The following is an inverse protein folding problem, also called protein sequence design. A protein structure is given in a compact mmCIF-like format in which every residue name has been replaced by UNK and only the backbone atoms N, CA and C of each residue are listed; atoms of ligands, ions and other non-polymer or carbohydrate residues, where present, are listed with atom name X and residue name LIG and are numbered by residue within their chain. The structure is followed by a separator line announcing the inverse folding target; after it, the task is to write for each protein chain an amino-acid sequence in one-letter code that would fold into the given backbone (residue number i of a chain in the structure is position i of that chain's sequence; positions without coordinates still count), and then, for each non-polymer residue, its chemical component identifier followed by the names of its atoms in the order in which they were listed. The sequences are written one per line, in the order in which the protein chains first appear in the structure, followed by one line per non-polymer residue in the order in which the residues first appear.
data_IF_977288362962
#
_entry.id   IF_977288362962
#
_cell.length_a   1.000
_cell.length_b   1.000
_cell.length_c   1.000
_cell.angle_alpha   90.00
_cell.angle_beta   90.00
_cell.angle_gamma   90.00
#
_symmetry.space_group_name_H-M   'P 1'
#
loop_
_entity.id
_entity.type
_entity.pdbx_description
1 polymer ?
#
# COMPACT_ATOMS: atom_id res chain seq x y z
N UNK A 1 4.53 -25.10 -2.38
CA UNK A 1 4.05 -23.63 -2.15
C UNK A 1 2.90 -23.24 -3.05
N UNK A 2 2.45 -22.65 -2.49
CA UNK A 2 0.75 -22.21 -3.24
C UNK A 2 0.45 -20.93 -2.84
N UNK A 3 -0.08 -19.71 -3.33
CA UNK A 3 -0.21 -18.33 -3.76
C UNK A 3 -1.84 -18.28 -2.46
N UNK A 4 -1.50 -17.84 -2.00
CA UNK A 4 -2.83 -17.50 -0.82
C UNK A 4 -3.98 -15.65 -1.27
N UNK A 5 -2.37 -15.16 -1.01
CA UNK A 5 -3.08 -13.53 -2.04
C UNK A 5 -1.81 -13.27 -2.45
N UNK A 6 -1.74 -12.06 -3.81
CA UNK A 6 -1.25 -11.38 -4.43
C UNK A 6 -1.76 -9.83 -4.46
N UNK A 7 -0.65 -9.10 -3.32
CA UNK A 7 -1.26 -7.72 -3.27
C UNK A 7 -0.18 -6.75 -3.87
N UNK A 8 -0.38 -5.33 -3.77
CA UNK A 8 -0.04 -4.16 -4.26
C UNK A 8 0.11 -3.35 -3.11
N UNK A 9 1.03 -3.48 -2.52
CA UNK A 9 1.02 -2.59 -1.20
C UNK A 9 1.90 -0.64 -1.28
N UNK A 10 1.14 0.29 -1.40
CA UNK A 10 0.92 1.08 -2.73
C UNK A 10 1.73 2.47 -1.70
N UNK A 11 2.25 2.17 -0.54
CA UNK A 11 3.27 2.74 0.46
C UNK A 11 3.85 2.07 1.60
N UNK A 12 4.31 2.79 2.59
CA UNK A 12 4.82 2.19 3.81
C UNK A 12 3.80 0.84 4.34
N UNK A 13 4.79 -0.29 4.51
CA UNK A 13 4.04 -1.01 4.73
C UNK A 13 4.68 -1.82 6.28
N UNK A 14 4.14 -3.31 6.40
CA UNK A 14 5.05 -4.08 7.60
C UNK A 14 6.46 -4.40 7.19
N UNK A 15 6.27 -4.85 6.11
CA UNK A 15 7.20 -5.94 5.18
C UNK A 15 8.54 -4.85 4.85
N UNK A 16 8.46 -3.17 4.91
CA UNK A 16 9.15 -2.50 3.89
C UNK A 16 8.46 -1.23 3.95
N UNK A 17 9.37 0.24 3.51
CA UNK A 17 9.41 1.49 3.42
C UNK A 17 9.39 1.93 1.84
N UNK A 18 9.24 1.23 1.08
CA UNK A 18 8.67 1.27 -0.13
C UNK A 18 7.42 0.47 -0.80
N UNK A 19 6.75 1.22 -1.70
CA UNK A 19 5.84 0.24 -2.72
C UNK A 19 6.35 -0.87 -2.94
N UNK A 20 5.43 -1.72 -2.80
CA UNK A 20 6.26 -2.96 -3.20
C UNK A 20 4.95 -4.22 -3.41
N UNK A 21 5.69 -5.10 -4.27
CA UNK A 21 4.93 -6.55 -4.93
C UNK A 21 4.55 -7.57 -3.35
N UNK A 22 3.85 -8.09 -3.18
CA UNK A 22 4.21 -8.87 -2.22
C UNK A 22 3.04 -10.32 -2.03
N UNK A 23 3.11 -11.05 -2.18
CA UNK A 23 1.99 -12.73 -2.13
C UNK A 23 2.67 -13.10 -0.94
N UNK A 24 1.18 -13.56 -0.45
CA UNK A 24 1.20 -14.54 0.81
C UNK A 24 1.52 -16.06 0.49
N UNK A 25 2.57 -16.81 0.63
CA UNK A 25 2.14 -18.26 0.16
C UNK A 25 2.26 -19.12 1.11
N UNK A 26 1.39 -20.28 1.03
CA UNK A 26 1.16 -21.31 2.10
C UNK A 26 2.27 -22.78 1.80
N UNK A 27 2.84 -23.32 2.56
CA UNK A 27 3.87 -24.15 2.08
C UNK A 27 3.29 -25.63 2.67
N UNK A 28 3.27 -26.58 1.99
CA UNK A 28 2.77 -28.30 2.07
C UNK A 28 3.44 -28.77 3.15
N UNK A 29 2.79 -29.43 3.94
CA UNK A 29 3.62 -30.50 5.38
C UNK A 29 4.52 -30.82 5.36
N UNK A 30 4.98 -31.27 4.01
CA UNK A 30 6.68 -31.66 3.58
C UNK A 30 7.62 -30.71 3.23
N UNK A 31 7.04 -29.50 3.15
CA UNK A 31 7.98 -28.73 2.57
C UNK A 31 8.98 -28.11 3.44
N UNK A 32 10.11 -27.67 3.40
CA UNK A 32 11.32 -27.39 3.75
C UNK A 32 11.11 -25.64 3.59
N UNK A 33 10.82 -24.80 4.43
CA UNK A 33 10.98 -23.47 4.52
C UNK A 33 11.33 -22.48 3.55
N UNK A 34 13.10 -22.44 3.73
CA UNK A 34 14.01 -22.41 3.51
C UNK A 34 14.26 -22.93 1.97
N UNK A 35 13.94 -23.79 2.02
CA UNK A 35 14.07 -24.84 0.58
C UNK A 35 13.11 -24.08 -0.72
N UNK A 36 12.09 -23.42 0.43
CA UNK A 36 11.02 -22.58 -0.97
C UNK A 36 11.34 -21.45 -0.88
N UNK A 37 11.80 -20.73 0.12
CA UNK A 37 12.20 -19.17 -0.27
C UNK A 37 13.26 -19.05 -1.11
N UNK A 38 14.37 -19.99 -0.68
CA UNK A 38 15.54 -20.18 -1.88
C UNK A 38 14.90 -20.20 -3.28
N UNK A 39 14.00 -21.20 -3.21
CA UNK A 39 13.70 -21.76 -4.86
C UNK A 39 13.05 -20.51 -5.65
N UNK A 40 11.76 -19.82 -4.36
CA UNK A 40 11.54 -18.64 -5.27
C UNK A 40 12.72 -17.02 -5.62
N UNK A 41 13.81 -17.00 -4.70
CA UNK A 41 14.65 -16.14 -5.36
C UNK A 41 15.38 -16.50 -6.18
N UNK A 42 15.67 -17.76 -6.23
CA UNK A 42 16.49 -17.86 -7.92
C UNK A 42 15.49 -17.86 -9.29
N UNK A 43 14.45 -18.44 -8.59
CA UNK A 43 12.98 -18.16 -9.83
C UNK A 43 13.10 -16.12 -10.45
N UNK A 44 13.05 -15.78 -9.46
CA UNK A 44 12.90 -14.19 -9.09
C UNK A 44 14.03 -13.78 -9.74
N UNK A 45 15.05 -13.57 -9.38
CA UNK A 45 16.81 -13.79 -10.26
C UNK A 45 16.32 -14.04 -11.76
N UNK A 46 15.56 -14.70 -12.09
CA UNK A 46 15.52 -15.00 -13.25
C UNK A 46 14.78 -14.07 -14.50
N UNK A 47 13.98 -13.40 -13.70
CA UNK A 47 12.68 -12.64 -14.78
C UNK A 47 13.18 -11.27 -14.31
N UNK A 48 13.74 -11.11 -12.97
CA UNK A 48 13.49 -9.29 -12.77
C UNK A 48 14.06 -8.58 -13.67
N UNK A 49 15.37 -9.02 -14.33
CA UNK A 49 16.35 -8.05 -14.56
C UNK A 49 16.10 -7.43 -16.30
N UNK A 50 14.86 -8.52 -16.88
CA UNK A 50 13.97 -8.17 -17.97
C UNK A 50 13.33 -6.76 -17.98
N UNK A 51 12.86 -6.28 -16.54
CA UNK A 51 12.50 -4.98 -16.32
C UNK A 51 13.41 -4.15 -15.38
N UNK A 52 14.62 -4.11 -15.53
CA UNK A 52 15.69 -3.26 -14.55
C UNK A 52 15.35 -3.32 -13.37
N UNK A 53 14.91 -4.59 -12.17
CA UNK A 53 14.75 -4.71 -11.04
C UNK A 53 15.52 -5.78 -10.42
N UNK A 54 16.93 -5.95 -11.10
CA UNK A 54 18.24 -7.09 -10.41
C UNK A 54 18.64 -6.41 -9.23
N UNK A 55 18.78 -4.91 -8.82
CA UNK A 55 19.43 -4.25 -7.83
C UNK A 55 17.98 -4.16 -6.95
N UNK A 56 16.78 -4.63 -6.77
CA UNK A 56 15.91 -4.43 -6.05
C UNK A 56 16.11 -5.67 -4.99
N UNK A 57 16.07 -4.86 -3.82
CA UNK A 57 16.30 -5.72 -2.20
C UNK A 57 15.18 -6.69 -2.37
N UNK A 58 15.16 -7.92 -2.16
CA UNK A 58 14.10 -8.51 -1.57
C UNK A 58 13.40 -8.64 -0.25
N UNK A 59 12.58 -9.25 0.17
CA UNK A 59 12.27 -9.53 1.55
C UNK A 59 11.44 -10.91 1.58
N UNK A 60 11.49 -11.46 3.24
CA UNK A 60 10.08 -12.68 3.03
C UNK A 60 9.84 -12.08 4.76
N UNK A 61 8.27 -12.65 5.30
CA UNK A 61 8.55 -13.21 6.61
C UNK A 61 7.79 -14.20 6.88
N UNK A 62 7.99 -15.07 7.82
CA UNK A 62 7.70 -16.48 7.67
C UNK A 62 6.73 -16.44 8.62
N UNK A 63 5.19 -16.97 8.70
CA UNK A 63 4.23 -17.63 9.50
C UNK A 63 4.33 -18.88 9.67
N UNK A 64 3.11 -18.83 10.70
CA UNK A 64 2.61 -20.87 10.62
C UNK A 64 2.27 -20.89 9.42
N UNK A 65 2.31 -21.99 8.73
CA UNK A 65 2.34 -22.45 7.82
C UNK A 65 2.89 -21.77 6.45
N UNK A 66 3.35 -20.78 6.20
CA UNK A 66 3.91 -20.32 4.86
C UNK A 66 5.19 -19.32 4.97
N UNK A 67 4.62 -17.89 4.11
CA UNK A 67 5.41 -16.91 4.09
C UNK A 67 5.32 -15.69 3.54
N UNK A 68 5.09 -14.27 3.55
CA UNK A 68 4.64 -13.65 2.70
C UNK A 68 6.30 -13.13 2.18
N UNK A 69 5.99 -12.87 0.43
CA UNK A 69 7.61 -12.99 -0.19
C UNK A 69 7.13 -11.91 -1.19
N UNK A 70 8.41 -10.99 -1.44
CA UNK A 70 8.26 -9.49 -1.84
C UNK A 70 9.49 -9.01 -2.28
N UNK A 71 8.95 -7.66 -3.60
CA UNK A 71 10.20 -6.74 -3.33
C UNK A 71 9.38 -5.45 -3.56
N UNK A 72 10.35 -4.13 -3.39
CA UNK A 72 10.05 -3.49 -3.83
C UNK A 72 9.65 -2.44 -5.23
N UNK A 73 9.15 -1.97 -5.88
CA UNK A 73 8.74 -2.19 -7.53
C UNK A 73 8.03 -0.19 -7.47
N UNK A 74 8.77 0.59 -8.28
CA UNK A 74 8.35 2.11 -8.85
C UNK A 74 6.62 2.10 -8.68
N UNK A 75 6.02 3.17 -8.44
CA UNK A 75 4.71 2.97 -7.75
C UNK A 75 3.74 2.93 -9.53
N UNK A 76 4.12 3.25 -10.30
CA UNK A 76 3.72 3.27 -11.85
C UNK A 76 4.03 1.39 -12.38
N UNK A 77 4.64 1.07 -11.74
CA UNK A 77 5.18 -0.53 -11.83
C UNK A 77 4.74 -1.54 -11.24
N UNK A 78 3.72 -1.32 -10.10
CA UNK A 78 3.17 -2.56 -9.16
C UNK A 78 2.34 -3.34 -10.04
N UNK A 79 1.94 -3.43 -10.75
CA UNK A 79 0.72 -3.94 -11.19
C UNK A 79 1.82 -5.49 -12.32
N UNK A 80 2.80 -4.57 -12.95
CA UNK A 80 4.07 -5.95 -13.79
C UNK A 80 4.49 -6.57 -12.58
N UNK A 81 4.88 -5.58 -11.21
CA UNK A 81 6.28 -6.45 -10.31
C UNK A 81 5.08 -7.69 -9.48
N UNK A 82 3.70 -6.95 -9.53
CA UNK A 82 2.90 -8.49 -9.07
C UNK A 82 2.84 -9.53 -9.77
N UNK A 83 2.91 -9.75 -11.05
CA UNK A 83 3.09 -10.62 -11.67
C UNK A 83 4.17 -11.52 -12.06
N UNK A 84 5.48 -10.48 -11.87
CA UNK A 84 6.93 -10.81 -11.86
C UNK A 84 6.84 -12.05 -10.88
N UNK A 85 6.51 -11.44 -9.54
CA UNK A 85 6.53 -12.43 -8.09
C UNK A 85 5.84 -13.09 -8.43
N UNK A 86 4.74 -13.20 -8.78
CA UNK A 86 4.05 -14.36 -8.93
C UNK A 86 4.41 -15.72 -9.60
N UNK A 87 4.53 -15.36 -11.02
CA UNK A 87 5.31 -15.76 -11.82
C UNK A 87 6.67 -16.62 -10.94
N UNK A 88 7.00 -15.69 -10.74
CA UNK A 88 8.40 -16.60 -9.59
C UNK A 88 8.16 -17.52 -8.79
N UNK A 89 7.01 -17.29 -8.15
CA UNK A 89 6.43 -18.43 -7.15
C UNK A 89 6.27 -19.88 -7.56
N UNK A 90 5.25 -19.34 -8.77
CA UNK A 90 4.59 -20.52 -9.75
C UNK A 90 5.65 -21.36 -10.24
N UNK A 91 7.07 -21.02 -10.51
CA UNK A 91 8.13 -21.61 -11.05
C UNK A 91 9.10 -21.92 -10.53
N UNK A 92 9.27 -21.75 -8.75
CA UNK A 92 9.26 -22.47 -7.66
C UNK A 92 8.49 -23.45 -7.40
N UNK A 93 7.39 -23.48 -7.24
CA UNK A 93 6.69 -24.78 -6.87
C UNK A 93 6.86 -25.46 -7.85
N UNK A 94 6.84 -25.12 -8.93
CA UNK A 94 6.81 -26.64 -10.05
C UNK A 94 8.15 -27.29 -10.21
N UNK A 95 9.02 -26.46 -9.78
CA UNK A 95 10.37 -26.76 -9.52
C UNK A 95 10.46 -27.57 -8.62
N UNK A 96 10.24 -27.15 -7.22
CA UNK A 96 9.72 -28.45 -6.17
C UNK A 96 9.21 -29.33 -6.19
N UNK A 97 8.40 -29.28 -7.11
CA UNK A 97 7.83 -30.61 -7.57
C UNK A 97 8.18 -31.39 -8.39
N UNK A 98 9.15 -30.89 -9.56
CA UNK A 98 9.58 -31.66 -10.00
C UNK A 98 8.30 -31.52 -11.90
N UNK A 99 7.99 -30.70 -11.47
CA UNK A 99 6.73 -30.00 -13.16
C UNK A 99 7.55 -29.35 -13.75
N UNK A 100 6.99 -29.23 -14.68
CA UNK A 100 7.55 -28.29 -16.33
C UNK A 100 7.35 -26.85 -15.61
N UNK A 101 7.98 -26.29 -15.62
CA UNK A 101 8.23 -24.94 -15.27
C UNK A 101 7.06 -23.26 -16.14
N UNK A 102 6.65 -22.32 -15.49
CA UNK A 102 5.67 -21.54 -16.57
C UNK A 102 7.06 -21.47 -17.52
N UNK A 103 6.92 -20.82 -18.71
CA UNK A 103 7.49 -20.00 -19.83
C UNK A 103 7.81 -19.29 -19.41
N UNK A 104 9.49 -18.79 -19.76
CA UNK A 104 10.01 -17.21 -18.97
C UNK A 104 10.08 -16.50 -20.11
N UNK A 105 10.23 -16.87 -21.44
CA UNK A 105 9.85 -16.16 -22.68
C UNK A 105 8.23 -15.55 -22.66
N UNK A 106 7.46 -16.31 -22.72
CA UNK A 106 6.08 -16.00 -22.74
C UNK A 106 5.80 -14.98 -21.57
N UNK A 107 6.03 -15.20 -20.76
CA UNK A 107 6.09 -14.67 -19.13
C UNK A 107 6.67 -13.31 -19.71
N UNK A 108 7.88 -12.90 -19.82
CA UNK A 108 8.35 -11.45 -19.87
C UNK A 108 7.62 -10.92 -21.41
N UNK A 109 7.85 -11.85 -22.23
CA UNK A 109 6.62 -11.02 -23.56
C UNK A 109 5.06 -10.27 -23.17
N UNK A 110 4.33 -11.11 -22.29
CA UNK A 110 3.16 -10.34 -21.87
C UNK A 110 3.60 -9.47 -20.54
N UNK A 111 3.98 -9.61 -19.47
CA UNK A 111 4.21 -8.45 -18.45
C UNK A 111 4.92 -7.58 -19.12
N UNK A 112 5.82 -7.62 -19.84
CA UNK A 112 6.74 -6.49 -20.72
C UNK A 112 5.38 -5.11 -21.65
N UNK A 113 4.25 -5.71 -22.12
CA UNK A 113 3.26 -5.18 -22.55
C UNK A 113 2.62 -4.23 -21.44
N UNK A 114 2.65 -5.07 -20.67
CA UNK A 114 1.21 -4.63 -18.99
C UNK A 114 2.40 -3.15 -18.49
N UNK A 115 3.65 -3.67 -18.04
CA UNK A 115 4.91 -2.91 -18.03
C UNK A 115 4.66 -1.71 -18.98
N UNK A 116 4.71 -1.44 -19.76
CA UNK A 116 4.76 -0.27 -20.96
C UNK A 116 3.50 0.46 -20.59
N UNK A 117 2.28 -0.51 -20.51
CA UNK A 117 0.64 0.21 -20.67
C UNK A 117 0.42 1.21 -19.04
N UNK A 118 1.11 0.66 -18.00
CA UNK A 118 1.06 1.19 -16.77
C UNK A 118 2.63 2.48 -16.52
N UNK A 119 3.45 2.37 -17.05
CA UNK A 119 4.38 3.54 -17.04
C UNK A 119 4.04 4.96 -17.18
N UNK A 120 4.47 5.53 -16.32
CA UNK A 120 3.46 6.94 -16.15
C UNK A 120 5.14 7.85 -15.32
N UNK A 121 6.09 8.27 -16.20
CA UNK A 121 7.43 8.92 -16.14
C UNK A 121 6.73 10.25 -15.37
N UNK A 122 5.55 10.91 -15.68
CA UNK A 122 5.43 12.45 -15.03
C UNK A 122 5.05 11.72 -13.85
N UNK A 123 4.19 11.20 -13.26
CA UNK A 123 3.93 10.91 -11.49
C UNK A 123 5.30 10.42 -11.48
N UNK A 124 5.78 9.67 -12.07
CA UNK A 124 7.25 9.22 -11.01
C UNK A 124 8.05 10.91 -10.88
N UNK A 125 8.50 11.36 -11.92
CA UNK A 125 8.93 12.84 -11.63
C UNK A 125 8.33 13.69 -10.68
N UNK A 126 7.07 14.26 -10.60
CA UNK A 126 6.09 14.55 -9.50
C UNK A 126 6.59 14.12 -8.38
N UNK A 127 6.69 12.19 -8.21
CA UNK A 127 7.07 11.83 -6.76
C UNK A 127 8.43 12.38 -6.06
N UNK A 128 9.37 11.96 -7.25
CA UNK A 128 10.66 12.17 -6.75
C UNK A 128 10.97 14.31 -6.76
N UNK A 129 9.62 15.10 -7.11
CA UNK A 129 10.41 16.37 -6.75
C UNK A 129 9.37 16.80 -5.68
N UNK A 130 8.27 16.25 -5.57
CA UNK A 130 7.76 16.36 -4.12
C UNK A 130 8.61 15.81 -3.15
N UNK A 131 9.01 14.47 -2.94
CA UNK A 131 10.03 14.19 -2.01
C UNK A 131 11.13 14.85 -1.54
N UNK A 132 11.52 15.65 -2.82
CA UNK A 132 12.87 16.61 -2.72
C UNK A 132 12.64 17.64 -1.67
N UNK A 133 11.54 18.35 -1.90
CA UNK A 133 10.44 19.74 -1.23
C UNK A 133 9.80 19.00 0.01
N UNK A 134 10.31 17.38 0.34
CA UNK A 134 9.55 17.06 1.52
C UNK A 134 8.01 17.75 1.90
N UNK A 135 7.26 17.11 0.40
CA UNK A 135 5.86 17.42 0.39
C UNK A 135 5.28 16.08 0.51
N UNK A 136 4.28 16.36 1.20
CA UNK A 136 3.14 14.95 1.04
C UNK A 136 2.60 14.25 -0.26
N UNK A 137 2.79 13.27 -0.93
CA UNK A 137 2.21 12.92 -2.12
C UNK A 137 1.32 11.67 -1.98
N UNK A 138 0.24 11.80 -3.05
CA UNK A 138 -1.05 10.65 -2.59
C UNK A 138 -0.66 10.26 -4.32
N UNK A 139 -1.16 9.23 -4.58
CA UNK A 139 -1.45 8.31 -5.82
C UNK A 139 -2.29 6.76 -5.65
N UNK A 140 -3.03 7.25 -6.43
CA UNK A 140 -3.67 5.76 -6.92
C UNK A 140 -3.85 5.85 -8.93
N UNK A 141 -4.31 4.59 -8.93
CA UNK A 141 -5.31 4.65 -10.68
C UNK A 141 -5.42 5.53 -11.37
N UNK A 142 -6.36 6.09 -11.19
CA UNK A 142 -7.13 7.89 -11.39
C UNK A 142 -6.44 8.92 -10.97
N UNK A 143 -6.05 9.13 -9.67
CA UNK A 143 -5.55 10.57 -9.48
C UNK A 143 -3.89 10.66 -8.86
N UNK A 144 -3.12 11.69 -9.10
CA UNK A 144 -2.43 12.01 -8.30
C UNK A 144 -2.55 13.30 -7.43
N UNK A 145 -1.77 13.45 -6.42
CA UNK A 145 -1.87 14.66 -5.82
C UNK A 145 -0.96 15.33 -4.88
N UNK A 146 -0.55 16.52 -4.65
CA UNK A 146 0.71 16.90 -3.78
C UNK A 146 0.06 17.88 -2.98
N UNK A 147 0.59 17.63 -1.62
CA UNK A 147 -0.23 18.53 -0.44
C UNK A 147 -1.32 18.06 0.33
N UNK A 148 -1.95 18.30 0.81
CA UNK A 148 -3.37 17.79 1.58
C UNK A 148 -4.02 18.87 1.56
N UNK A 149 -5.23 18.74 1.45
CA UNK A 149 -6.55 19.84 1.39
C UNK A 149 -6.41 21.13 1.16
N UNK A 150 -6.65 21.83 1.97
CA UNK A 150 -6.87 23.69 1.80
C UNK A 150 -5.26 23.85 1.25
N UNK A 151 -4.04 22.79 1.42
CA UNK A 151 -2.94 23.12 0.27
C UNK A 151 -2.55 21.53 -0.39
N UNK A 152 -3.85 21.45 -1.10
CA UNK A 152 -3.58 19.99 -1.92
C UNK A 152 -3.98 20.56 -3.87
N UNK A 153 -3.05 20.01 -3.98
CA UNK A 153 -3.13 19.87 -5.78
C UNK A 153 -3.39 18.43 -6.06
N UNK A 154 -4.35 18.22 -7.20
CA UNK A 154 -4.78 16.71 -7.39
C UNK A 154 -4.94 16.66 -8.64
N UNK A 155 -4.59 15.81 -9.29
CA UNK A 155 -4.29 15.25 -11.17
C UNK A 155 -5.17 14.44 -11.21
N UNK A 156 -5.92 13.88 -12.28
CA UNK A 156 -5.91 12.87 -13.12
C UNK A 156 -4.48 12.01 -13.20
N UNK A 157 -4.37 10.98 -13.04
CA UNK A 157 -2.83 10.50 -13.26
C UNK A 157 -2.60 10.12 -14.59
N UNK A 158 -3.58 10.11 -15.55
CA UNK A 158 -2.69 10.06 -16.80
C UNK A 158 -2.50 11.32 -17.52
N UNK A 159 -3.08 12.35 -16.89
CA UNK A 159 -2.59 13.76 -17.37
C UNK A 159 -1.95 14.68 -16.21
N UNK A 160 -0.63 13.89 -15.50
CA UNK A 160 -0.34 14.87 -14.25
C UNK A 160 0.49 15.38 -15.52
N UNK A 161 0.52 17.04 -14.27
CA UNK A 161 1.52 17.75 -15.16
C UNK A 161 3.08 17.97 -14.83
N UNK A 162 3.27 18.11 -15.53
CA UNK A 162 4.81 18.59 -15.68
C UNK A 162 5.00 19.29 -14.39
N UNK A 163 6.45 18.54 -13.68
CA UNK A 163 6.82 19.17 -12.75
C UNK A 163 7.06 20.71 -12.72
N UNK A 164 7.35 21.56 -13.66
CA UNK A 164 7.71 23.20 -13.74
C UNK A 164 6.15 23.30 -13.61
N UNK A 165 4.93 23.16 -14.25
CA UNK A 165 3.79 23.44 -13.94
C UNK A 165 3.38 23.56 -12.30
N UNK A 166 4.16 22.93 -11.73
CA UNK A 166 3.20 22.71 -10.32
C UNK A 166 3.49 23.86 -9.53
N UNK A 167 2.37 24.78 -8.90
CA UNK A 167 2.83 26.35 -7.84
C UNK A 167 3.46 25.76 -6.44
N UNK A 168 4.44 25.07 -6.43
CA UNK A 168 4.85 23.99 -5.38
C UNK A 168 4.88 25.07 -3.94
N UNK A 169 5.06 26.45 -3.80
CA UNK A 169 4.95 27.31 -2.71
C UNK A 169 3.27 27.72 -2.33
N UNK A 170 1.94 26.80 -3.17
CA UNK A 170 1.11 26.60 -2.20
C UNK A 170 0.92 25.33 -1.44
N UNK A 171 1.64 24.42 -1.66
CA UNK A 171 1.46 22.82 -1.65
C UNK A 171 2.37 23.12 -0.02
N UNK A 172 0.95 22.17 1.08
CA UNK A 172 1.82 21.99 2.14
C UNK A 172 0.87 21.12 2.79
N UNK A 173 0.93 20.07 4.02
CA UNK A 173 0.24 19.33 4.46
C UNK A 173 -0.42 19.58 5.55
N UNK A 174 -1.34 19.39 6.36
CA UNK A 174 -2.51 19.27 7.05
C UNK A 174 -2.21 18.29 8.35
N UNK A 175 -3.03 18.98 9.53
CA UNK A 175 -2.44 18.12 10.64
C UNK A 175 -3.06 16.81 10.28
N UNK A 176 -2.50 15.80 10.94
CA UNK A 176 -3.04 13.97 10.26
C UNK A 176 -2.95 13.36 11.82
N UNK A 177 -4.33 12.69 12.12
CA UNK A 177 -4.42 11.25 13.11
C UNK A 177 -4.48 10.58 12.15
N UNK A 178 -3.91 9.78 12.68
CA UNK A 178 -4.45 7.94 12.18
C UNK A 178 -4.59 6.95 13.32
N UNK A 179 -5.80 6.61 13.30
CA UNK A 179 -6.23 5.89 14.65
C UNK A 179 -6.41 4.18 13.73
N UNK A 180 -6.20 3.34 14.76
CA UNK A 180 -5.68 2.21 14.25
C UNK A 180 -6.00 1.24 15.83
N UNK A 181 -6.07 -0.06 15.97
CA UNK A 181 -6.72 -0.76 16.76
C UNK A 181 -7.83 -1.51 16.61
N UNK A 182 -8.17 -2.97 17.86
CA UNK A 182 -9.20 -3.79 17.43
C UNK A 182 -10.44 -2.75 17.67
N UNK A 183 -10.42 -2.71 18.93
CA UNK A 183 -11.94 -1.68 18.96
C UNK A 183 -11.92 -0.47 19.62
N UNK A 184 -12.66 0.71 19.23
CA UNK A 184 -13.06 1.29 19.70
C UNK A 184 -12.44 2.98 18.57
N UNK A 185 -12.08 2.70 17.45
CA UNK A 185 -11.41 3.51 16.25
C UNK A 185 -12.71 4.46 15.77
N UNK A 186 -13.32 3.81 15.57
CA UNK A 186 -14.63 4.55 15.23
C UNK A 186 -15.24 5.52 16.47
N UNK A 187 -15.59 5.25 17.84
CA UNK A 187 -15.99 5.97 18.83
C UNK A 187 -14.48 7.39 18.95
N UNK A 188 -13.60 7.00 18.71
CA UNK A 188 -12.61 7.64 18.67
C UNK A 188 -12.45 8.54 17.69
N UNK A 189 -12.59 8.28 16.65
CA UNK A 189 -12.70 9.37 15.39
C UNK A 189 -13.45 10.30 15.55
N UNK A 190 -14.87 10.10 15.74
CA UNK A 190 -15.66 10.76 16.10
C UNK A 190 -15.79 11.89 17.04
N UNK A 191 -14.63 11.40 18.30
CA UNK A 191 -14.49 12.64 19.37
C UNK A 191 -13.72 13.34 18.87
N UNK A 192 -12.92 13.02 18.11
CA UNK A 192 -11.41 14.14 17.78
C UNK A 192 -12.26 14.97 16.42
N UNK A 193 -12.81 14.22 15.71
CA UNK A 193 -13.39 14.95 14.38
C UNK A 193 -14.15 15.93 14.84
N UNK A 194 -15.49 15.72 16.42
CA UNK A 194 -16.22 16.99 17.15
C UNK A 194 -14.97 17.67 17.60
N UNK A 195 -14.11 17.36 18.34
CA UNK A 195 -13.05 18.25 19.34
C UNK A 195 -12.67 19.40 17.99
N UNK A 196 -12.17 18.59 17.19
CA UNK A 196 -10.89 19.70 16.05
C UNK A 196 -12.73 20.43 15.53
N UNK A 197 -13.81 20.13 15.28
CA UNK A 197 -14.75 20.93 14.24
C UNK A 197 -14.95 22.31 15.36
N UNK A 198 -14.75 22.02 16.83
CA UNK A 198 -14.99 22.75 17.76
C UNK A 198 -14.10 23.76 17.90
N UNK A 199 -12.98 23.00 17.38
CA UNK A 199 -11.58 24.52 17.42
C UNK A 199 -11.69 24.71 15.97
N UNK A 200 -13.04 25.29 15.02
CA UNK A 200 -12.63 25.70 13.88
C UNK A 200 -12.13 24.93 12.73
N UNK A 201 -11.42 24.29 12.95
CA UNK A 201 -11.06 23.31 11.53
C UNK A 201 -12.17 22.40 10.98
N UNK A 202 -12.26 22.05 9.81
CA UNK A 202 -12.63 21.74 8.50
C UNK A 202 -12.26 20.39 8.66
N UNK A 203 -12.88 19.62 9.19
CA UNK A 203 -12.28 18.12 9.40
C UNK A 203 -12.98 16.80 8.01
N UNK A 204 -11.56 16.79 7.97
CA UNK A 204 -11.81 15.11 6.45
C UNK A 204 -11.61 14.03 7.56
N UNK A 205 -12.84 13.17 7.80
CA UNK A 205 -12.46 12.06 8.43
C UNK A 205 -12.98 10.65 8.01
N UNK A 206 -11.99 8.84 7.62
CA UNK A 206 -12.97 8.15 7.74
C UNK A 206 -13.21 7.36 8.75
N UNK A 207 -14.27 6.60 8.89
CA UNK A 207 -14.53 5.60 9.38
C UNK A 207 -15.44 4.37 9.08
N UNK A 208 -15.66 3.25 9.49
CA UNK A 208 -16.51 2.12 9.02
C UNK A 208 -18.10 2.15 8.53
N UNK A 209 -17.87 3.72 8.55
CA UNK A 209 -19.17 3.84 8.05
C UNK A 209 -19.36 4.70 6.69
N UNK A 210 -18.24 5.00 6.35
CA UNK A 210 -17.50 6.37 5.11
C UNK A 210 -16.67 7.18 5.28
N UNK A 211 -16.57 8.17 4.50
CA UNK A 211 -15.58 9.64 4.37
C UNK A 211 -16.95 10.38 4.54
N UNK A 212 -16.23 11.17 5.92
CA UNK A 212 -17.18 12.62 5.90
C UNK A 212 -16.28 13.91 6.49
N UNK A 213 -17.01 14.89 5.70
CA UNK A 213 -16.11 16.48 5.65
C UNK A 213 -17.05 16.93 6.78
N UNK A 214 -16.55 17.75 7.20
CA UNK A 214 -16.94 18.33 8.81
C UNK A 214 -18.05 17.73 9.34
N UNK A 215 -18.21 16.14 9.29
CA UNK A 215 -19.28 15.21 9.93
C UNK A 215 -20.40 15.03 8.65
N UNK A 216 -20.61 15.45 7.62
CA UNK A 216 -21.42 15.07 6.41
C UNK A 216 -20.52 14.06 5.69
N UNK A 217 -21.27 13.01 5.40
CA UNK A 217 -20.77 11.66 5.07
C UNK A 217 -21.03 12.25 3.40
N UNK A 218 -19.62 11.99 2.66
CA UNK A 218 -19.78 12.37 1.21
C UNK A 218 -19.57 10.73 0.47
N UNK A 219 -18.79 10.26 1.10
CA UNK A 219 -19.33 8.68 0.90
C UNK A 219 -19.49 7.60 1.22
N UNK A 220 -20.15 6.52 1.60
CA UNK A 220 -20.93 5.69 2.40
C UNK A 220 -20.25 4.30 1.99
N UNK A 221 -19.78 3.46 3.30
CA UNK A 221 -19.32 2.29 2.91
C UNK A 221 -17.72 2.02 3.78
N UNK A 222 -18.00 0.38 4.03
CA UNK A 222 -16.17 0.59 5.07
C UNK A 222 -15.34 0.96 4.07
N UNK A 223 -14.64 2.09 4.31
CA UNK A 223 -13.71 2.94 3.82
C UNK A 223 -13.00 3.24 5.04
N UNK A 224 -12.36 2.10 5.25
CA UNK A 224 -10.82 2.21 6.05
C UNK A 224 -9.75 1.84 5.92
N UNK A 225 -9.86 1.69 4.64
CA UNK A 225 -8.35 1.77 3.44
C UNK A 225 -7.80 3.08 2.77
N UNK A 226 -6.81 2.61 2.32
CA UNK A 226 -5.69 3.62 1.52
C UNK A 226 -6.98 4.67 0.87
N UNK A 227 -7.70 4.04 0.03
CA UNK A 227 -8.83 4.97 -0.88
C UNK A 227 -9.19 6.43 -0.41
N UNK A 228 -9.87 5.66 0.96
CA UNK A 228 -10.62 6.65 1.87
C UNK A 228 -10.27 7.78 2.66
N UNK A 229 -8.59 7.57 2.92
CA UNK A 229 -7.69 8.36 3.57
C UNK A 229 -7.62 9.52 2.23
N UNK A 230 -7.21 8.93 1.13
CA UNK A 230 -6.87 10.09 -0.19
C UNK A 230 -8.15 10.66 -0.64
N UNK A 231 -9.00 10.37 -0.54
CA UNK A 231 -10.65 11.34 -0.92
C UNK A 231 -10.61 12.33 0.04
N UNK A 232 -10.43 12.08 2.07
CA UNK A 232 -10.99 12.50 2.64
C UNK A 232 -9.46 14.28 2.61
N UNK A 233 -8.20 13.33 2.19
CA UNK A 233 -6.98 14.34 2.19
C UNK A 233 -6.72 15.22 0.83
N UNK A 234 -7.92 14.81 -0.27
CA UNK A 234 -7.80 15.18 -1.33
C UNK A 234 -9.06 16.87 -1.39
N UNK A 235 -9.77 16.30 -0.48
CA UNK A 235 -10.39 17.58 -0.54
C UNK A 235 -10.16 18.55 -0.42
N UNK A 236 -9.97 19.81 -0.89
CA UNK A 236 -9.76 21.41 -0.78
C UNK A 236 -10.58 22.17 0.15
N UNK A 237 -11.58 21.44 1.13
CA UNK A 237 -12.41 22.00 2.10
C UNK A 237 -11.49 21.85 3.34
N UNK A 238 -10.97 20.44 3.56
CA UNK A 238 -10.25 20.33 4.85
C UNK A 238 -8.62 20.68 4.90
N UNK A 239 -8.74 21.29 6.41
CA UNK A 239 -7.74 21.35 6.95
C UNK A 239 -6.89 20.88 8.24
N UNK A 240 -7.75 19.72 8.54
CA UNK A 240 -7.84 18.97 9.44
C UNK A 240 -7.88 17.50 9.36
N UNK A 241 -7.16 16.50 9.41
CA UNK A 241 -7.59 14.78 9.39
C UNK A 241 -7.34 14.24 10.21
N UNK A 242 -8.83 13.07 10.31
CA UNK A 242 -8.53 11.91 11.31
C UNK A 242 -9.12 10.71 10.37
N UNK A 243 -8.09 10.06 10.53
CA UNK A 243 -8.56 8.55 9.33
C UNK A 243 -7.86 7.61 10.20
N UNK A 244 -9.37 6.34 10.40
CA UNK A 244 -9.30 5.21 10.90
C UNK A 244 -8.25 4.49 9.81
N UNK A 245 -7.07 3.78 10.24
CA UNK A 245 -6.69 2.85 9.08
C UNK A 245 -6.69 1.42 9.90
N UNK A 246 -7.19 0.39 9.77
CA UNK A 246 -7.61 -0.88 9.64
C UNK A 246 -6.65 -1.77 9.61
N UNK A 247 -6.37 -2.56 10.33
CA UNK A 247 -5.74 -3.88 10.02
C UNK A 247 -5.27 -4.62 8.90
N UNK A 248 -6.53 -4.15 8.45
CA UNK A 248 -7.28 -4.80 6.97
C UNK A 248 -6.21 -3.64 5.25
N UNK A 249 -6.90 -2.71 6.15
CA UNK A 249 -6.20 -1.76 5.15
C UNK A 249 -4.56 -1.69 5.16
N UNK A 250 -4.22 -1.58 6.37
CA UNK A 250 -2.59 -1.74 6.36
C UNK A 250 -2.12 -2.60 6.14
N UNK A 251 -2.13 -4.25 5.93
CA UNK A 251 -2.10 -5.19 5.42
C UNK A 251 -2.00 -5.48 4.09
N UNK A 252 -3.19 -4.92 3.86
CA UNK A 252 -3.24 -5.08 2.20
C UNK A 252 -3.39 -4.13 1.10
N UNK A 253 -2.92 -2.86 1.60
CA UNK A 253 -2.44 -1.72 0.58
C UNK A 253 -1.34 -0.69 1.37
N UNK A 254 -0.79 -1.46 2.87
CA UNK A 254 0.17 -0.09 3.63
C UNK A 254 -0.69 1.06 4.04
N UNK A 255 0.15 1.92 4.18
CA UNK A 255 -0.41 3.71 5.26
C UNK A 255 -0.84 4.01 4.02
N UNK A 256 -1.98 5.06 4.20
CA UNK A 256 -2.08 5.52 3.01
C UNK A 256 -1.17 7.10 2.89
N UNK A 257 -0.69 7.28 3.80
CA UNK A 257 0.38 8.54 4.12
C UNK A 257 1.56 8.07 5.14
N UNK A 258 2.69 8.73 4.36
CA UNK A 258 4.41 8.75 4.97
C UNK A 258 4.24 9.46 6.49
N UNK A 259 3.47 10.40 6.96
CA UNK A 259 3.82 10.80 7.95
C UNK A 259 2.39 11.48 8.91
N UNK A 260 2.07 11.43 9.77
CA UNK A 260 0.84 11.84 10.46
C UNK A 260 1.60 12.95 11.87
N UNK A 261 1.06 13.64 12.42
CA UNK A 261 1.35 14.46 13.82
C UNK A 261 1.24 13.61 14.90
N UNK A 262 -0.25 12.60 14.83
CA UNK A 262 -0.91 12.05 16.27
C UNK A 262 -0.84 10.48 15.40
N UNK A 263 -0.49 9.66 16.18
CA UNK A 263 -1.22 8.21 15.90
C UNK A 263 -1.45 7.50 17.09
N UNK A 264 -2.37 7.15 17.16
CA UNK A 264 -3.29 6.39 18.55
C UNK A 264 -3.58 5.24 17.73
N UNK A 265 -3.36 4.03 18.75
CA UNK A 265 -3.75 2.62 19.03
C UNK A 265 -4.52 2.69 20.27
N UNK A 266 -6.07 1.91 19.68
CA UNK A 266 -6.89 1.85 21.13
C UNK A 266 -6.55 1.00 21.51
N UNK A 267 -6.12 -0.18 21.24
CA UNK A 267 -6.28 -1.85 21.85
C UNK A 267 -5.75 -2.44 21.09
N UNK A 268 -5.08 -3.54 21.08
CA UNK A 268 -4.87 -4.61 20.62
C UNK A 268 -5.37 -6.24 21.14
N UNK A 269 -6.71 -6.65 20.20
CA UNK A 269 -6.91 -7.90 20.48
C UNK A 269 -7.33 -8.80 19.58
N UNK A 270 -7.57 -10.12 19.63
CA UNK A 270 -7.41 -11.36 18.97
C UNK A 270 -8.65 -11.38 17.83
N UNK A 271 -8.79 -10.77 16.80
CA UNK A 271 -9.62 -10.27 15.58
C UNK A 271 -8.90 -10.54 14.39
N UNK A 272 -9.78 -11.60 13.77
CA UNK A 272 -8.97 -12.19 12.15
C UNK A 272 -7.96 -12.16 12.05
N UNK A 273 -7.51 -13.30 12.91
CA UNK A 273 -6.62 -14.14 12.76
C UNK A 273 -6.71 -15.05 12.32
N UNK A 274 -5.26 -15.47 11.10
CA UNK A 274 -5.09 -16.06 10.37
C UNK A 274 -5.03 -15.44 8.55
N UNK A 275 -5.37 -14.10 8.24
CA UNK A 275 -5.30 -13.72 6.67
C UNK A 275 -3.91 -12.70 7.21
N UNK A 276 -3.31 -12.75 6.28
CA UNK A 276 -1.87 -12.31 6.22
C UNK A 276 -0.85 -12.48 6.26
N UNK A 277 -0.72 -13.75 6.75
CA UNK A 277 0.49 -14.68 7.82
C UNK A 277 0.52 -13.53 9.45
N UNK A 278 -0.63 -13.31 9.72
CA UNK A 278 -1.32 -12.98 11.46
C UNK A 278 -1.42 -13.95 11.88
N UNK A 279 -0.82 -14.62 12.79
CA UNK A 279 -1.50 -16.08 13.29
C UNK A 279 -2.04 -15.92 14.80
N UNK A 280 -1.29 -15.03 15.69
CA UNK A 280 -1.28 -14.67 16.93
C UNK A 280 -1.63 -13.09 17.22
N UNK A 281 -1.82 -12.76 18.75
CA UNK A 281 -2.35 -11.21 19.05
C UNK A 281 -0.60 -10.73 19.31
N UNK A 282 0.46 -11.37 19.76
CA UNK A 282 1.55 -11.26 19.23
C UNK A 282 1.82 -10.72 17.97
N UNK A 283 1.55 -11.11 16.64
CA UNK A 283 1.60 -10.86 15.43
C UNK A 283 1.00 -9.29 15.10
N UNK A 284 -0.23 -9.68 15.65
CA UNK A 284 -1.06 -8.61 15.21
C UNK A 284 -0.40 -6.96 16.05
N UNK A 285 0.22 -7.34 17.26
CA UNK A 285 0.78 -5.85 17.89
C UNK A 285 1.67 -5.79 17.37
N UNK A 286 2.41 -6.41 16.59
CA UNK A 286 3.72 -6.12 15.38
C UNK A 286 3.60 -5.66 14.32
N UNK A 287 1.84 -5.54 13.90
CA UNK A 287 1.64 -4.51 12.72
C UNK A 287 1.49 -2.83 12.89
#
# INVERSE_FOLDING_TARGET
MEIKDSRRLTGLHLLGRAPSAVADVSFRSNEDPERCIKAWLAALNRIRPFFGLETAPTFHRLFEGGASLGFPAPIDQLYAATEINDWAIEAADAQLKGEPEPDLKDAVERIQRDHREEANPAVLALQDAAKKRGLPFLWDDDEVSIGYGIHGQVWPARSAPNTASVQWDALDRIPVTLITGTNGKTTTSRMLTRILKKAEFTVGSTSTDGVCIDEVVIESGDWTGTGAARLALRNQSVNAAVLETARGGLLRRGLAVERCDVAVVTNVAADHLGDYGIQSVEDMAHV
#
